data_IF_768493658001
#
_entry.id   IF_768493658001
#
_cell.length_a   1.000
_cell.length_b   1.000
_cell.length_c   1.000
_cell.angle_alpha   90.00
_cell.angle_beta   90.00
_cell.angle_gamma   90.00
#
_symmetry.space_group_name_H-M   'P 1'
#
loop_
_entity.id
_entity.type
_entity.pdbx_description
1 polymer ?
#
# COMPACT_ATOMS: atom_id res chain seq x y z
N UNK A 1 39.70 -43.53 101.72
CA UNK A 1 38.57 -44.25 101.81
C UNK A 1 37.74 -42.89 100.29
N UNK A 2 37.63 -43.59 99.61
CA UNK A 2 36.31 -42.93 98.43
C UNK A 2 36.05 -41.18 98.72
N UNK A 3 36.72 -40.21 97.99
CA UNK A 3 36.38 -39.47 97.45
C UNK A 3 34.82 -38.74 97.42
N UNK A 4 33.86 -39.52 98.38
CA UNK A 4 32.86 -38.83 97.85
C UNK A 4 32.37 -37.69 97.25
N UNK A 5 32.89 -36.78 97.84
CA UNK A 5 32.89 -35.44 97.80
C UNK A 5 32.99 -34.57 96.47
N UNK A 6 33.94 -35.45 95.67
CA UNK A 6 34.47 -35.05 94.07
C UNK A 6 34.03 -35.56 93.46
N UNK A 7 32.86 -36.61 93.75
CA UNK A 7 32.13 -37.80 92.76
C UNK A 7 30.83 -37.11 92.51
N UNK A 8 30.39 -36.44 93.53
CA UNK A 8 29.18 -35.36 93.90
C UNK A 8 29.33 -34.45 93.37
N UNK A 9 30.02 -33.24 92.98
CA UNK A 9 30.51 -32.27 92.23
C UNK A 9 30.46 -32.60 91.02
N UNK A 10 31.25 -33.41 90.34
CA UNK A 10 31.42 -33.53 89.36
C UNK A 10 30.40 -34.07 88.75
N UNK A 11 29.11 -35.07 88.94
CA UNK A 11 28.42 -35.16 88.65
C UNK A 11 27.23 -34.02 88.14
N UNK A 12 27.26 -32.81 89.29
CA UNK A 12 26.55 -31.66 89.26
C UNK A 12 26.70 -31.18 88.50
N UNK A 13 28.52 -30.58 88.21
CA UNK A 13 28.80 -30.24 87.19
C UNK A 13 28.48 -30.67 85.93
N UNK A 14 28.51 -31.86 85.54
CA UNK A 14 28.17 -32.62 84.21
C UNK A 14 26.70 -32.22 84.05
N UNK A 15 25.67 -32.63 84.51
CA UNK A 15 24.46 -32.48 84.45
C UNK A 15 24.20 -30.84 84.08
N UNK A 16 24.76 -29.86 85.07
CA UNK A 16 24.27 -28.25 84.40
C UNK A 16 25.20 -28.43 82.86
N UNK A 17 26.73 -28.58 82.88
CA UNK A 17 26.96 -28.70 81.72
C UNK A 17 26.05 -28.88 80.49
N UNK A 18 25.88 -30.23 80.64
CA UNK A 18 24.49 -30.78 80.18
C UNK A 18 23.31 -29.89 79.99
N UNK A 19 22.65 -29.41 80.84
CA UNK A 19 21.70 -28.86 80.95
C UNK A 19 21.88 -27.34 79.45
N UNK A 20 23.06 -26.72 80.10
CA UNK A 20 23.10 -25.94 79.67
C UNK A 20 23.46 -26.18 77.53
N UNK A 21 24.18 -27.08 77.75
CA UNK A 21 24.29 -27.57 75.94
C UNK A 21 23.20 -28.09 75.07
N UNK A 22 22.18 -28.75 76.25
CA UNK A 22 20.61 -29.30 75.33
C UNK A 22 19.89 -27.83 75.56
N UNK A 23 19.82 -27.21 76.39
CA UNK A 23 18.89 -25.79 75.99
C UNK A 23 19.36 -24.92 74.83
N UNK A 24 20.62 -24.60 75.28
CA UNK A 24 21.29 -23.75 74.03
C UNK A 24 21.90 -24.17 72.68
N UNK A 25 22.52 -25.38 72.93
CA UNK A 25 23.15 -26.13 71.70
C UNK A 25 22.33 -26.67 70.41
N UNK A 26 21.26 -27.05 70.93
CA UNK A 26 19.78 -27.78 70.16
C UNK A 26 19.17 -27.06 69.38
N UNK A 27 19.09 -25.83 69.81
CA UNK A 27 17.95 -24.81 69.15
C UNK A 27 18.64 -23.81 68.11
N UNK A 28 20.04 -23.69 67.85
CA UNK A 28 20.74 -22.77 67.04
C UNK A 28 21.02 -24.32 65.89
N UNK A 29 21.51 -25.38 66.09
CA UNK A 29 21.59 -26.46 64.86
C UNK A 29 20.46 -26.66 64.19
N UNK A 30 19.09 -26.85 65.37
CA UNK A 30 18.03 -27.35 64.31
C UNK A 30 17.79 -25.78 63.45
N UNK A 31 17.31 -24.47 63.99
CA UNK A 31 17.42 -23.60 62.90
C UNK A 31 17.99 -23.18 61.61
N UNK A 32 19.63 -23.89 62.04
CA UNK A 32 20.16 -23.80 60.77
C UNK A 32 19.98 -24.82 60.09
N UNK A 33 19.47 -25.75 60.26
CA UNK A 33 19.61 -26.88 59.34
C UNK A 33 17.82 -26.72 58.41
N UNK A 34 16.81 -25.93 59.17
CA UNK A 34 15.36 -25.36 59.01
C UNK A 34 15.72 -24.49 58.24
N UNK A 35 16.74 -23.36 58.40
CA UNK A 35 17.15 -22.19 56.97
C UNK A 35 17.74 -23.17 55.65
N UNK A 36 18.57 -23.52 56.15
CA UNK A 36 19.24 -24.48 55.08
C UNK A 36 18.09 -25.30 54.09
N UNK A 37 17.21 -25.67 54.49
CA UNK A 37 16.11 -26.80 53.92
C UNK A 37 15.26 -25.95 53.60
N UNK A 38 14.68 -24.69 54.01
CA UNK A 38 14.30 -23.26 53.24
C UNK A 38 14.78 -23.10 52.42
N UNK A 39 16.05 -22.37 52.33
CA UNK A 39 16.83 -21.90 51.49
C UNK A 39 16.74 -22.85 50.07
N UNK A 40 17.16 -23.82 50.35
CA UNK A 40 16.89 -25.55 49.40
C UNK A 40 15.64 -25.42 48.02
N UNK A 41 15.02 -25.20 49.39
CA UNK A 41 13.25 -25.36 48.89
C UNK A 41 12.83 -24.20 47.83
N UNK A 42 13.43 -22.93 48.60
CA UNK A 42 13.15 -22.06 47.55
C UNK A 42 13.46 -21.70 46.43
N UNK A 43 15.13 -22.47 46.57
CA UNK A 43 15.80 -21.97 44.85
C UNK A 43 15.32 -23.24 44.42
N UNK A 44 14.95 -24.61 44.63
CA UNK A 44 14.11 -25.64 43.70
C UNK A 44 13.06 -24.67 43.04
N UNK A 45 12.25 -24.56 44.00
CA UNK A 45 10.88 -23.49 43.36
C UNK A 45 11.07 -22.56 42.28
N UNK A 46 11.75 -21.90 43.04
CA UNK A 46 12.09 -20.48 41.55
C UNK A 46 12.99 -20.79 40.74
N UNK A 47 13.71 -21.86 40.53
CA UNK A 47 14.63 -22.53 39.16
C UNK A 47 13.32 -22.90 38.28
N UNK A 48 12.38 -23.81 38.95
CA UNK A 48 11.47 -24.06 38.76
C UNK A 48 10.09 -23.16 38.06
N UNK A 49 9.79 -22.74 38.76
CA UNK A 49 8.98 -21.33 38.52
C UNK A 49 9.88 -20.51 37.39
N UNK A 50 10.81 -20.31 37.11
CA UNK A 50 11.77 -19.88 35.87
C UNK A 50 11.92 -20.62 34.46
N UNK A 51 12.04 -22.24 34.94
CA UNK A 51 11.61 -23.12 34.14
C UNK A 51 10.31 -22.92 33.07
N UNK A 52 9.44 -22.61 34.02
CA UNK A 52 7.70 -22.46 33.21
C UNK A 52 7.46 -21.72 32.90
N UNK A 53 7.81 -20.63 33.35
CA UNK A 53 7.89 -19.02 32.98
C UNK A 53 8.26 -18.80 31.50
N UNK A 54 9.88 -19.57 31.40
CA UNK A 54 10.33 -19.60 30.02
C UNK A 54 9.91 -20.25 29.22
N UNK A 55 9.14 -21.54 29.38
CA UNK A 55 8.49 -22.61 28.45
C UNK A 55 7.38 -21.51 27.55
N UNK A 56 6.19 -21.30 28.72
CA UNK A 56 5.61 -19.86 29.25
C UNK A 56 5.91 -18.73 27.60
N UNK A 57 6.74 -18.41 27.82
CA UNK A 57 7.26 -17.34 27.27
C UNK A 57 7.48 -17.99 25.53
N UNK A 58 8.31 -18.98 25.52
CA UNK A 58 8.71 -19.37 24.16
C UNK A 58 7.46 -20.17 23.44
N UNK A 59 6.19 -20.87 24.33
CA UNK A 59 5.29 -20.92 23.70
C UNK A 59 4.56 -19.59 23.00
N UNK A 60 4.69 -18.69 23.82
CA UNK A 60 3.99 -17.28 23.38
C UNK A 60 4.60 -16.55 21.96
N UNK A 61 5.89 -16.43 22.09
CA UNK A 61 6.90 -16.52 21.14
C UNK A 61 6.76 -16.82 19.74
N UNK A 62 6.65 -18.44 19.73
CA UNK A 62 6.42 -19.35 18.68
C UNK A 62 5.01 -18.86 17.98
N UNK A 63 4.22 -18.84 19.25
CA UNK A 63 2.60 -18.30 18.30
C UNK A 63 2.26 -16.96 17.93
N UNK A 64 3.49 -15.91 18.39
CA UNK A 64 3.36 -14.64 17.83
C UNK A 64 4.02 -14.72 16.69
N UNK A 65 5.11 -15.79 16.23
CA UNK A 65 5.89 -15.96 15.22
C UNK A 65 5.39 -16.37 13.81
N UNK A 66 4.17 -17.33 14.13
CA UNK A 66 3.52 -18.04 13.29
C UNK A 66 2.33 -16.66 13.15
N UNK A 67 1.66 -16.10 13.83
CA UNK A 67 0.48 -15.02 13.88
C UNK A 67 1.07 -13.93 12.96
N UNK A 68 2.09 -13.45 12.92
CA UNK A 68 3.29 -12.40 12.06
C UNK A 68 3.38 -13.05 10.61
N UNK A 69 4.03 -14.14 10.86
CA UNK A 69 3.89 -15.09 9.57
C UNK A 69 2.26 -14.65 8.25
N UNK A 70 1.62 -15.55 9.42
CA UNK A 70 0.24 -15.67 8.29
C UNK A 70 -0.16 -14.03 8.22
N UNK A 71 -0.48 -12.84 8.89
CA UNK A 71 -0.03 -11.34 8.45
C UNK A 71 0.26 -11.29 7.31
N UNK A 72 1.43 -11.64 7.71
CA UNK A 72 2.70 -11.08 6.51
C UNK A 72 1.94 -11.78 5.08
N UNK A 73 1.56 -13.12 4.97
CA UNK A 73 1.45 -13.60 3.60
C UNK A 73 0.39 -13.25 3.30
N UNK A 74 -1.06 -13.34 4.13
CA UNK A 74 -2.15 -12.37 3.92
C UNK A 74 -2.10 -10.89 3.42
N UNK A 75 -1.33 -9.75 3.82
CA UNK A 75 -0.59 -9.04 3.57
C UNK A 75 -0.59 -8.72 2.08
N UNK A 76 0.57 -9.63 1.65
CA UNK A 76 1.38 -10.04 0.73
C UNK A 76 -0.11 -10.40 -0.58
N UNK A 77 -0.29 -11.46 -0.20
CA UNK A 77 -1.68 -11.90 -1.23
C UNK A 77 -2.47 -11.24 -1.32
N UNK A 78 -2.86 -9.71 -0.33
CA UNK A 78 -3.90 -8.91 -1.10
C UNK A 78 -2.90 -7.69 -1.33
N UNK A 79 -2.04 -7.33 -1.15
CA UNK A 79 -1.08 -6.72 -2.45
C UNK A 79 -1.15 -7.00 -3.64
N UNK A 80 -0.86 -8.18 -3.86
CA UNK A 80 -1.04 -8.93 -5.00
C UNK A 80 -2.31 -9.05 -5.92
N UNK A 81 -3.25 -9.15 -5.05
CA UNK A 81 -4.19 -9.16 -5.88
C UNK A 81 -4.96 -7.85 -5.69
N UNK A 82 -4.65 -6.61 -5.04
CA UNK A 82 -5.14 -5.26 -5.73
C UNK A 82 -3.95 -4.79 -6.77
N UNK A 83 -2.85 -5.16 -6.99
CA UNK A 83 -1.88 -4.57 -8.04
C UNK A 83 -2.53 -5.25 -9.04
N UNK A 84 -3.41 -6.55 -9.21
CA UNK A 84 -3.22 -6.81 -10.89
C UNK A 84 -5.03 -6.29 -10.82
N UNK A 85 -5.80 -5.78 -9.87
CA UNK A 85 -7.05 -5.25 -10.34
C UNK A 85 -6.65 -4.13 -10.86
N UNK A 86 -5.54 -3.04 -10.24
CA UNK A 86 -4.76 -1.88 -10.89
C UNK A 86 -4.42 -1.94 -12.08
N UNK A 87 -3.93 -3.41 -12.17
CA UNK A 87 -3.43 -3.62 -13.62
C UNK A 87 -4.79 -3.75 -14.51
N UNK A 88 -5.46 -4.55 -14.48
CA UNK A 88 -6.33 -4.50 -15.11
C UNK A 88 -7.02 -3.29 -15.52
N UNK A 89 -7.11 -2.81 -14.44
CA UNK A 89 -8.56 -0.95 -14.23
C UNK A 89 -7.59 -0.14 -15.55
N UNK A 90 -5.57 -0.05 -15.36
CA UNK A 90 -5.62 0.54 -15.92
C UNK A 90 -5.32 0.39 -17.57
N UNK A 91 -4.92 -1.02 -17.67
CA UNK A 91 -4.94 -1.74 -19.46
C UNK A 91 -6.48 -0.79 -19.75
N UNK A 92 -7.47 -1.24 -19.10
CA UNK A 92 -8.84 -1.04 -19.67
C UNK A 92 -9.11 0.40 -19.70
N UNK A 93 -8.82 2.10 -19.26
CA UNK A 93 -8.64 3.00 -18.93
C UNK A 93 -7.63 3.32 -20.59
N UNK A 94 -6.66 3.03 -20.42
CA UNK A 94 -5.56 2.44 -21.69
C UNK A 94 -6.13 2.59 -22.95
N UNK A 95 -6.83 1.22 -22.90
CA UNK A 95 -8.07 1.04 -23.77
C UNK A 95 -8.74 2.07 -24.45
N UNK A 96 -9.54 2.35 -23.45
CA UNK A 96 -10.57 2.82 -24.10
C UNK A 96 -10.44 4.14 -24.58
N UNK A 97 -9.10 5.14 -23.57
CA UNK A 97 -8.68 6.25 -23.65
C UNK A 97 -8.16 6.15 -25.48
N UNK A 98 -7.37 4.74 -25.74
CA UNK A 98 -6.66 4.79 -27.11
C UNK A 98 -7.52 4.92 -27.95
N UNK A 99 -9.05 4.04 -28.02
CA UNK A 99 -10.23 3.84 -28.90
C UNK A 99 -10.69 5.43 -29.07
N UNK A 100 -10.76 6.40 -27.76
CA UNK A 100 -11.16 8.05 -27.95
C UNK A 100 -10.72 8.58 -28.56
N UNK A 101 -8.93 8.34 -28.68
CA UNK A 101 -8.14 9.35 -29.88
C UNK A 101 -8.24 8.97 -30.73
N UNK A 102 -8.38 7.26 -31.27
CA UNK A 102 -8.58 7.01 -32.59
C UNK A 102 -10.23 7.60 -33.60
N UNK A 103 -11.21 7.57 -32.44
CA UNK A 103 -11.89 8.80 -32.67
C UNK A 103 -12.05 9.70 -33.00
N UNK A 104 -11.70 10.25 -32.10
CA UNK A 104 -11.55 11.78 -32.33
C UNK A 104 -10.31 12.42 -33.76
N UNK A 105 -9.60 11.41 -33.54
CA UNK A 105 -8.27 11.77 -34.90
C UNK A 105 -8.76 11.03 -36.51
N UNK A 106 -10.25 10.40 -36.45
CA UNK A 106 -11.33 10.18 -37.50
C UNK A 106 -11.87 11.24 -37.49
N UNK A 107 -12.74 11.91 -36.49
CA UNK A 107 -13.30 12.66 -36.54
C UNK A 107 -12.49 14.29 -37.42
N UNK A 108 -11.17 14.20 -36.85
CA UNK A 108 -10.75 15.40 -37.36
C UNK A 108 -10.34 15.02 -38.87
N UNK A 109 -9.85 14.29 -39.14
CA UNK A 109 -9.42 13.88 -40.72
C UNK A 109 -10.86 14.17 -41.75
N UNK A 110 -12.02 13.65 -41.37
CA UNK A 110 -12.76 13.79 -41.80
C UNK A 110 -13.47 15.06 -41.99
N UNK A 111 -13.33 16.03 -41.26
CA UNK A 111 -13.41 17.78 -40.73
C UNK A 111 -12.63 18.23 -41.56
N UNK A 112 -10.90 18.14 -41.60
CA UNK A 112 -9.60 18.30 -42.73
C UNK A 112 -9.98 18.31 -43.95
N UNK A 113 -10.59 16.78 -44.34
CA UNK A 113 -10.88 16.58 -46.03
C UNK A 113 -12.25 17.45 -46.41
N UNK A 114 -13.18 17.47 -45.60
CA UNK A 114 -14.51 18.36 -45.93
C UNK A 114 -13.80 19.72 -45.66
N UNK A 115 -12.85 20.59 -45.52
CA UNK A 115 -12.76 21.50 -45.34
C UNK A 115 -11.33 21.98 -46.67
N UNK A 116 -10.46 20.91 -46.87
CA UNK A 116 -9.87 20.67 -47.98
C UNK A 116 -10.48 20.68 -49.27
N UNK A 117 -11.27 20.14 -49.54
CA UNK A 117 -12.85 19.89 -50.60
C UNK A 117 -12.86 21.24 -51.26
N UNK A 118 -14.01 21.91 -49.61
CA UNK A 118 -14.14 23.54 -49.75
C UNK A 118 -13.21 24.34 -50.37
N UNK A 119 -12.11 24.37 -50.51
CA UNK A 119 -10.86 25.39 -50.48
C UNK A 119 -10.60 24.89 -52.01
N UNK A 120 -10.60 23.34 -52.14
CA UNK A 120 -10.44 23.00 -53.62
C UNK A 120 -11.36 23.66 -54.62
N UNK A 121 -12.81 23.34 -54.15
CA UNK A 121 -13.49 24.25 -55.06
C UNK A 121 -14.26 25.38 -55.19
N UNK A 122 -13.30 26.25 -53.82
CA UNK A 122 -13.42 27.81 -53.96
C UNK A 122 -12.70 28.03 -54.86
N UNK A 123 -11.15 27.41 -55.20
CA UNK A 123 -10.15 27.78 -56.24
C UNK A 123 -10.73 27.53 -57.61
N UNK A 124 -11.45 26.39 -58.01
CA UNK A 124 -11.88 25.83 -59.10
C UNK A 124 -12.75 27.29 -59.41
N UNK A 125 -13.86 27.47 -58.69
CA UNK A 125 -14.94 28.34 -58.97
C UNK A 125 -14.51 29.98 -59.61
N UNK A 126 -13.24 30.39 -58.87
CA UNK A 126 -12.47 31.15 -58.64
C UNK A 126 -11.94 31.30 -60.06
N UNK A 127 -10.83 30.42 -60.62
CA UNK A 127 -10.37 30.12 -62.01
C UNK A 127 -11.50 30.05 -62.84
N UNK A 128 -12.74 29.52 -63.00
CA UNK A 128 -13.84 29.42 -63.78
C UNK A 128 -13.84 30.69 -64.24
N UNK A 129 -14.51 31.64 -63.53
CA UNK A 129 -14.76 32.84 -63.04
C UNK A 129 -13.70 33.64 -64.08
N UNK A 130 -12.46 33.08 -63.97
CA UNK A 130 -11.46 34.11 -64.34
C UNK A 130 -11.02 33.62 -66.33
N UNK A 131 -11.73 32.55 -66.16
CA UNK A 131 -11.26 31.79 -68.24
C UNK A 131 -12.40 32.08 -68.81
N UNK A 132 -13.53 32.51 -67.96
CA UNK A 132 -14.92 32.92 -68.44
C UNK A 132 -14.84 34.20 -68.90
N UNK A 133 -13.91 35.21 -67.34
CA UNK A 133 -14.05 36.75 -67.73
C UNK A 133 -12.96 36.54 -68.97
N UNK A 134 -11.60 36.41 -69.12
CA UNK A 134 -11.05 36.14 -70.63
C UNK A 134 -11.52 35.69 -71.92
N UNK A 135 -12.62 34.89 -71.71
CA UNK A 135 -12.75 34.34 -73.12
C UNK A 135 -13.98 35.48 -73.44
N UNK A 136 -14.79 36.10 -72.75
CA UNK A 136 -15.56 37.00 -73.14
C UNK A 136 -14.81 38.16 -73.55
N UNK A 137 -14.08 38.91 -72.64
CA UNK A 137 -12.94 39.74 -73.37
C UNK A 137 -12.50 39.63 -74.70
N UNK A 138 -12.46 38.43 -74.85
CA UNK A 138 -11.58 38.13 -76.18
C UNK A 138 -12.60 38.11 -77.24
N UNK A 139 -13.85 37.91 -77.19
CA UNK A 139 -14.80 37.02 -78.07
C UNK A 139 -16.18 38.42 -77.93
N UNK A 140 -15.88 39.69 -77.38
CA UNK A 140 -16.64 40.68 -77.55
C UNK A 140 -16.48 40.75 -78.91
N UNK A 141 -17.82 40.84 -79.71
CA UNK A 141 -17.90 41.72 -80.93
C UNK A 141 -19.06 42.62 -80.66
N UNK A 142 -19.04 43.52 -81.39
CA UNK A 142 -19.47 45.27 -81.29
C UNK A 142 -21.10 44.69 -80.84
N UNK A 143 -21.93 43.75 -81.50
CA UNK A 143 -23.20 43.13 -81.87
C UNK A 143 -23.53 42.38 -80.35
N UNK A 144 -22.63 41.72 -80.00
CA UNK A 144 -22.84 41.33 -78.03
C UNK A 144 -22.90 42.58 -77.37
N UNK A 145 -22.42 43.35 -77.97
CA UNK A 145 -22.40 44.53 -77.04
C UNK A 145 -23.08 45.33 -76.45
N UNK A 146 -23.96 45.92 -78.10
CA UNK A 146 -25.35 46.52 -78.25
C UNK A 146 -26.56 45.16 -77.65
N UNK A 147 -26.72 44.17 -77.78
CA UNK A 147 -27.50 42.82 -77.04
C UNK A 147 -27.45 43.27 -75.73
N UNK A 148 -25.91 43.23 -75.20
CA UNK A 148 -26.02 43.24 -73.68
C UNK A 148 -26.35 44.66 -73.04
N UNK A 149 -26.25 45.81 -73.73
CA UNK A 149 -26.44 47.18 -73.51
C UNK A 149 -27.99 47.40 -73.64
N UNK A 150 -29.10 46.79 -74.82
CA UNK A 150 -30.48 46.67 -74.57
C UNK A 150 -30.99 45.96 -73.43
N UNK A 151 -30.29 44.28 -73.12
CA UNK A 151 -30.57 43.74 -72.22
C UNK A 151 -30.55 44.56 -70.43
N UNK A 152 -29.49 45.16 -70.61
CA UNK A 152 -29.45 45.80 -69.30
C UNK A 152 -30.40 47.16 -68.83
N UNK A 153 -30.25 47.50 -70.12
CA UNK A 153 -31.64 48.57 -69.84
C UNK A 153 -33.17 48.02 -69.65
N UNK A 154 -33.44 46.89 -70.16
CA UNK A 154 -34.65 46.55 -69.93
C UNK A 154 -34.55 45.99 -68.44
N UNK A 155 -33.48 45.15 -67.95
CA UNK A 155 -33.85 44.83 -65.99
C UNK A 155 -33.74 46.36 -65.43
N UNK A 156 -32.76 46.86 -66.00
CA UNK A 156 -33.35 48.59 -64.90
C UNK A 156 -34.78 48.94 -65.31
N UNK A 157 -35.18 48.54 -66.50
CA UNK A 157 -36.58 49.34 -66.31
C UNK A 157 -37.54 47.90 -65.71
N UNK A 158 -36.81 46.49 -65.64
CA UNK A 158 -37.81 46.08 -64.82
C UNK A 158 -37.86 46.38 -63.17
N UNK A 159 -37.02 46.94 -62.62
CA UNK A 159 -36.50 47.26 -61.61
C UNK A 159 -36.83 48.19 -60.98
N UNK A 160 -37.49 49.42 -61.52
CA UNK A 160 -37.60 50.88 -61.16
C UNK A 160 -39.18 50.58 -61.70
#
# INVERSE_FOLDING_TARGET
>A
MFELGTFIFSIIAFLLMFWIVSHFGFKPIARMLEQRRAHVTSQIEDAEKGRLEAEAILAEQRRLLEEAKNEARAIMDAARARADEQAQQLIHAAQAESERVLADGRELIERERNEALASVMDQVAKLTVELTTKLLQNHVTEQLQQDMLAEAEKRIGELV
#
